data_IF_315573286424
#
_entry.id   IF_315573286424
#
_cell.length_a   1.000
_cell.length_b   1.000
_cell.length_c   1.000
_cell.angle_alpha   90.00
_cell.angle_beta   90.00
_cell.angle_gamma   90.00
#
_symmetry.space_group_name_H-M   'P 1'
#
loop_
_entity.id
_entity.type
_entity.pdbx_description
1 polymer ?
#
# COMPACT_ATOMS: atom_id res chain seq x y z
N UNK A 1 0.72 -19.65 -34.65
CA UNK A 1 0.64 -19.56 -33.06
C UNK A 1 1.18 -18.06 -32.54
N UNK A 2 1.07 -17.28 -33.53
CA UNK A 2 2.12 -16.21 -33.72
C UNK A 2 1.84 -15.18 -34.28
N UNK A 3 0.29 -14.44 -33.69
CA UNK A 3 -0.41 -13.03 -34.60
C UNK A 3 0.12 -12.41 -33.37
N UNK A 4 0.74 -11.15 -33.31
CA UNK A 4 1.59 -10.44 -33.43
C UNK A 4 0.64 -8.92 -32.87
N UNK A 5 -1.32 -9.43 -32.67
CA UNK A 5 -1.85 -8.33 -32.66
C UNK A 5 -2.07 -7.74 -31.26
N UNK A 6 -1.66 -6.57 -30.87
CA UNK A 6 -1.60 -5.76 -29.70
C UNK A 6 -3.03 -5.05 -29.34
N UNK A 7 -3.07 -5.60 -28.67
CA UNK A 7 -4.14 -4.80 -27.42
C UNK A 7 -4.07 -3.79 -26.51
N UNK A 8 -4.58 -2.09 -26.57
CA UNK A 8 -3.77 -1.81 -25.49
C UNK A 8 -5.00 -2.06 -23.83
N UNK A 9 -3.99 -2.29 -22.92
CA UNK A 9 -4.08 -2.76 -21.61
C UNK A 9 -3.53 -1.99 -20.44
N UNK A 10 -4.59 -1.44 -19.84
CA UNK A 10 -3.77 -0.85 -18.35
C UNK A 10 -3.27 -2.23 -17.13
N UNK A 11 -2.55 -1.92 -16.89
CA UNK A 11 -1.59 -3.17 -15.61
C UNK A 11 -2.16 -2.49 -14.07
N UNK A 12 -3.22 -2.54 -13.45
CA UNK A 12 -3.46 -1.91 -12.48
C UNK A 12 -2.68 -2.67 -10.98
N UNK A 13 -2.06 -2.28 -9.72
CA UNK A 13 -1.35 -2.87 -8.96
C UNK A 13 -2.65 -3.17 -8.00
N UNK A 14 -2.18 -4.76 -7.46
CA UNK A 14 -3.03 -4.83 -6.51
C UNK A 14 -3.65 -3.99 -5.36
N UNK A 15 -4.38 -3.16 -5.53
CA UNK A 15 -4.73 -2.58 -3.86
C UNK A 15 -6.18 -2.42 -3.71
N UNK A 16 -5.88 -2.78 -2.19
CA UNK A 16 -6.88 -3.11 -1.34
C UNK A 16 -7.26 -2.34 -0.08
N UNK A 17 -8.12 -2.26 0.87
CA UNK A 17 -8.46 -1.65 1.53
C UNK A 17 -8.30 -2.22 2.82
N UNK A 18 -7.37 -2.29 3.96
CA UNK A 18 -7.13 -2.83 4.66
C UNK A 18 -6.79 -2.28 6.08
N UNK A 19 -7.37 -2.47 7.11
CA UNK A 19 -7.00 -2.37 8.53
C UNK A 19 -5.77 -2.54 9.28
N UNK A 20 -5.33 -1.29 9.88
CA UNK A 20 -3.67 -1.97 10.86
C UNK A 20 -3.70 -1.12 11.64
N UNK A 21 -3.76 -1.84 12.76
CA UNK A 21 -3.38 -1.65 14.13
C UNK A 21 -2.38 -0.97 14.64
N UNK A 22 -2.49 0.44 15.13
CA UNK A 22 -1.02 1.16 15.61
C UNK A 22 -1.25 1.18 16.90
N UNK A 23 0.14 0.81 17.32
CA UNK A 23 0.15 0.81 18.90
C UNK A 23 0.68 2.16 19.85
N UNK A 24 1.16 2.71 18.46
CA UNK A 24 1.56 4.32 19.36
C UNK A 24 0.23 5.03 19.22
N UNK A 25 -0.54 4.93 18.61
CA UNK A 25 -2.12 5.86 18.79
C UNK A 25 -3.28 4.94 19.37
N UNK A 26 -2.90 4.09 19.26
CA UNK A 26 -4.51 2.59 20.04
C UNK A 26 -5.56 2.85 19.07
N UNK A 27 -5.19 2.67 18.13
CA UNK A 27 -6.39 2.93 16.64
C UNK A 27 -6.18 2.35 15.31
N UNK A 28 -7.06 1.62 15.11
CA UNK A 28 -7.51 1.05 13.73
C UNK A 28 -7.27 2.42 12.83
N UNK A 29 -5.77 2.39 11.52
CA UNK A 29 -5.69 2.97 10.35
C UNK A 29 -6.03 2.25 9.25
N UNK A 30 -6.78 2.92 8.46
CA UNK A 30 -7.54 1.92 6.90
C UNK A 30 -6.36 2.96 6.23
N UNK A 31 -6.26 1.90 5.55
CA UNK A 31 -4.95 2.25 4.18
C UNK A 31 -5.67 1.55 3.36
N UNK A 32 -5.58 1.91 1.89
CA UNK A 32 -5.17 1.88 0.67
C UNK A 32 -4.42 1.29 0.42
N UNK A 33 -3.82 -0.23 0.22
CA UNK A 33 -2.05 -0.77 -0.21
C UNK A 33 -2.25 -1.76 -0.69
N UNK A 34 -0.89 -2.21 -1.44
CA UNK A 34 -0.55 -3.36 -2.30
C UNK A 34 -0.03 -4.47 -1.48
N UNK A 35 -0.28 -5.77 -1.99
CA UNK A 35 0.63 -6.98 -0.81
C UNK A 35 2.04 -5.82 -0.65
N UNK A 36 2.84 -5.48 -1.85
CA UNK A 36 4.04 -5.04 -1.62
C UNK A 36 4.38 -4.15 -0.01
N UNK A 37 3.48 -2.67 -0.70
CA UNK A 37 2.99 -2.16 1.05
C UNK A 37 3.02 -2.97 2.06
N UNK A 38 2.08 -4.13 2.07
CA UNK A 38 2.24 -5.05 3.17
C UNK A 38 3.20 -5.85 3.59
N UNK A 39 4.27 -6.00 3.13
CA UNK A 39 5.38 -6.61 3.59
C UNK A 39 6.55 -5.62 3.95
N UNK A 40 6.22 -4.35 3.36
CA UNK A 40 7.05 -3.24 3.79
C UNK A 40 6.74 -3.21 4.90
N UNK A 41 5.81 -2.63 5.32
CA UNK A 41 5.47 -2.31 6.85
C UNK A 41 5.82 -3.87 7.59
N UNK A 42 5.60 -4.59 7.06
CA UNK A 42 6.04 -6.09 8.57
C UNK A 42 7.65 -5.81 8.39
N UNK A 43 8.15 -5.29 7.47
CA UNK A 43 9.75 -4.91 7.26
C UNK A 43 10.47 -4.16 7.86
N UNK A 44 9.63 -3.06 8.06
CA UNK A 44 10.14 -1.63 8.60
C UNK A 44 9.57 -1.22 10.05
N UNK A 45 8.04 -2.03 10.08
CA UNK A 45 7.45 -1.35 10.82
C UNK A 45 6.35 -0.74 11.12
N UNK A 46 5.49 -0.57 11.00
CA UNK A 46 4.27 0.55 10.74
C UNK A 46 4.05 2.16 11.34
N UNK A 47 5.36 2.29 12.10
CA UNK A 47 5.09 3.79 12.80
C UNK A 47 6.05 4.31 12.03
N UNK A 48 7.04 3.69 11.27
CA UNK A 48 8.09 4.30 10.35
C UNK A 48 7.43 4.52 8.84
N UNK A 49 6.89 3.95 8.45
CA UNK A 49 6.24 4.00 7.63
C UNK A 49 4.91 5.00 7.61
N UNK A 50 4.13 4.88 8.49
CA UNK A 50 3.55 6.23 8.98
C UNK A 50 4.04 7.78 8.82
N UNK A 51 5.38 7.70 9.82
CA UNK A 51 5.88 9.24 9.77
C UNK A 51 6.22 9.55 8.54
N UNK A 52 6.91 8.43 7.67
CA UNK A 52 7.44 9.16 6.01
C UNK A 52 6.13 9.23 5.45
N UNK A 53 4.92 8.41 5.49
CA UNK A 53 3.80 9.44 5.25
C UNK A 53 3.23 10.08 5.45
N UNK A 54 3.25 10.63 6.58
CA UNK A 54 2.63 11.92 6.90
C UNK A 54 3.69 13.34 6.31
N UNK A 55 4.56 12.62 6.39
CA UNK A 55 6.07 13.86 5.91
C UNK A 55 5.91 14.07 4.15
N UNK A 56 5.58 13.20 3.68
CA UNK A 56 5.07 12.98 2.28
C UNK A 56 3.92 14.05 1.91
N UNK A 57 2.87 13.97 2.94
CA UNK A 57 1.67 15.36 2.80
C UNK A 57 0.31 14.23 2.92
N UNK A 58 0.55 13.10 2.88
CA UNK A 58 0.15 11.78 2.95
C UNK A 58 -1.40 11.89 4.33
N UNK A 59 -2.79 11.87 3.75
CA UNK A 59 -3.80 12.14 4.84
C UNK A 59 -3.98 10.66 5.43
N UNK A 60 -3.83 10.43 6.72
CA UNK A 60 -3.75 8.82 7.37
C UNK A 60 -4.42 8.73 8.60
#
# INVERSE_FOLDING_TARGET
>A
SHANNKTKRRFLPNLQYRRIWVETEKRWVRLRITNAGLRLIDKNGIDAVLAELRASGVKV
#
